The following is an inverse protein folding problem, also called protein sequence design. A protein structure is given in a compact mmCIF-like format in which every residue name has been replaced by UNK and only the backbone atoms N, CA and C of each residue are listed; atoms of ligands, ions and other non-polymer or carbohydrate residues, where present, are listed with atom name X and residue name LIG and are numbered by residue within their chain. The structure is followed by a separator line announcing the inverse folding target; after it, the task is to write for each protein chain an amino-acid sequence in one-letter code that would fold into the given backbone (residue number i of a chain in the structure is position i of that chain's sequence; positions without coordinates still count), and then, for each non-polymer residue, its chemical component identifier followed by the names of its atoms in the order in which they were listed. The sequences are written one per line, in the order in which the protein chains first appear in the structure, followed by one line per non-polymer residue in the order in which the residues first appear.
data_IF_264747728575
#
_entry.id   IF_264747728575
#
_cell.length_a   1.000
_cell.length_b   1.000
_cell.length_c   1.000
_cell.angle_alpha   90.00
_cell.angle_beta   90.00
_cell.angle_gamma   90.00
#
_symmetry.space_group_name_H-M   'P 1'
#
loop_
_entity.id
_entity.type
_entity.pdbx_description
1 polymer ?
#
# COMPACT_ATOMS: atom_id res chain seq x y z
N UNK A 1 39.56 -20.65 -30.91
CA UNK A 1 39.30 -21.50 -29.13
C UNK A 1 39.70 -20.54 -27.50
N UNK A 2 39.13 -19.92 -27.56
CA UNK A 2 39.02 -18.92 -26.35
C UNK A 2 38.02 -19.58 -25.18
N UNK A 3 38.88 -19.74 -24.23
CA UNK A 3 38.49 -20.29 -23.13
C UNK A 3 37.16 -19.65 -22.12
N UNK A 4 36.13 -19.99 -21.71
CA UNK A 4 35.10 -19.34 -20.93
C UNK A 4 35.11 -19.75 -19.67
N UNK A 5 36.12 -18.74 -18.82
CA UNK A 5 36.24 -18.83 -17.53
C UNK A 5 34.99 -19.36 -16.52
N UNK A 6 34.79 -20.44 -16.51
CA UNK A 6 33.47 -20.69 -15.22
C UNK A 6 33.85 -20.40 -13.97
N UNK A 7 33.06 -19.17 -13.83
CA UNK A 7 32.62 -18.57 -12.23
C UNK A 7 32.12 -19.69 -11.59
N UNK A 8 32.66 -20.11 -10.77
CA UNK A 8 32.27 -21.06 -9.23
C UNK A 8 31.71 -20.06 -8.55
N UNK A 9 30.49 -20.24 -8.54
CA UNK A 9 29.61 -19.97 -7.08
C UNK A 9 30.28 -20.77 -5.67
N UNK A 10 30.94 -20.55 -5.01
CA UNK A 10 30.94 -20.95 -3.76
C UNK A 10 29.66 -20.95 -2.45
N UNK A 11 29.28 -21.77 -2.44
CA UNK A 11 28.38 -21.88 -0.88
C UNK A 11 26.86 -22.12 -0.71
N UNK A 12 26.81 -23.86 -1.04
CA UNK A 12 26.29 -24.61 0.14
C UNK A 12 24.61 -24.70 0.52
N UNK A 13 23.91 -24.12 -0.41
CA UNK A 13 22.80 -24.15 0.21
C UNK A 13 22.57 -25.67 0.60
N UNK A 14 22.71 -25.60 2.09
CA UNK A 14 22.44 -27.40 2.24
C UNK A 14 21.00 -27.81 2.16
N UNK A 15 20.98 -28.77 1.40
CA UNK A 15 19.71 -28.95 0.69
C UNK A 15 18.66 -29.16 1.89
N UNK A 16 18.14 -28.44 2.29
CA UNK A 16 16.62 -28.73 3.05
C UNK A 16 15.94 -28.48 1.44
N UNK A 17 15.57 -29.67 1.54
CA UNK A 17 13.91 -30.11 0.17
C UNK A 17 12.95 -29.01 0.10
N UNK A 18 13.02 -27.85 0.05
CA UNK A 18 11.77 -27.37 0.27
C UNK A 18 10.66 -27.54 -0.48
N UNK A 19 9.77 -28.89 -0.32
CA UNK A 19 8.49 -29.09 -0.77
C UNK A 19 7.94 -27.71 -0.53
N UNK A 20 7.43 -26.74 -1.57
CA UNK A 20 6.81 -25.86 -1.23
C UNK A 20 5.04 -27.19 -1.07
N UNK A 21 4.73 -27.02 0.04
CA UNK A 21 3.49 -27.78 0.47
C UNK A 21 2.68 -26.65 0.24
N UNK A 22 1.61 -26.75 -0.82
CA UNK A 22 0.34 -26.14 -0.82
C UNK A 22 -0.26 -25.44 0.26
N UNK A 23 0.01 -24.24 0.87
CA UNK A 23 -0.40 -23.62 1.95
C UNK A 23 -1.79 -23.24 1.85
N UNK A 24 -2.94 -23.09 2.98
CA UNK A 24 -3.97 -22.28 2.84
C UNK A 24 -3.90 -20.81 3.24
N UNK A 25 -4.24 -19.98 2.62
CA UNK A 25 -3.98 -18.54 2.74
C UNK A 25 -6.05 -18.00 2.93
N UNK A 26 -5.94 -17.79 4.29
CA UNK A 26 -6.80 -16.63 4.30
C UNK A 26 -6.56 -14.96 4.09
N UNK A 27 -7.58 -14.60 3.32
CA UNK A 27 -6.85 -13.48 3.14
C UNK A 27 -7.99 -12.58 3.78
N UNK A 28 -7.58 -11.52 4.45
CA UNK A 28 -8.77 -10.74 4.90
C UNK A 28 -8.82 -9.13 4.57
N UNK A 29 -9.87 -9.10 3.88
CA UNK A 29 -10.20 -8.06 2.77
C UNK A 29 -9.75 -8.43 1.31
N UNK A 30 -10.73 -8.33 0.62
CA UNK A 30 -10.73 -8.48 -0.85
C UNK A 30 -11.40 -7.77 -1.94
N UNK A 31 -9.86 -6.09 -1.60
CA UNK A 31 -10.28 -5.31 -2.78
C UNK A 31 -9.76 -5.88 -3.98
N UNK A 32 -8.71 -4.65 -4.93
CA UNK A 32 -8.45 -5.00 -6.09
C UNK A 32 -7.24 -5.21 -5.73
N UNK A 33 -6.11 -4.58 -4.92
CA UNK A 33 -4.92 -5.32 -4.45
C UNK A 33 -5.01 -6.46 -3.69
N UNK A 34 -6.31 -7.45 -3.15
CA UNK A 34 -6.10 -8.06 -2.46
C UNK A 34 -6.35 -9.38 -3.89
N UNK A 35 -6.85 -8.66 -5.10
CA UNK A 35 -7.30 -9.71 -6.37
C UNK A 35 -5.94 -10.06 -6.87
N UNK A 36 -5.16 -9.21 -6.93
CA UNK A 36 -3.95 -9.32 -7.57
C UNK A 36 -3.05 -9.70 -7.10
N UNK A 37 -2.97 -10.21 -5.57
CA UNK A 37 -2.03 -10.52 -4.27
C UNK A 37 -3.51 -12.27 -4.70
N UNK A 38 -4.10 -12.28 -4.78
CA UNK A 38 -4.53 -13.64 -5.46
C UNK A 38 -4.28 -14.45 -6.38
N UNK A 39 -4.26 -13.85 -7.43
CA UNK A 39 -3.93 -13.64 -8.64
C UNK A 39 -2.44 -14.60 -8.77
N UNK A 40 -1.35 -13.65 -7.63
CA UNK A 40 0.20 -14.26 -7.93
C UNK A 40 0.06 -15.38 -7.26
N UNK A 41 -0.77 -15.81 -5.71
CA UNK A 41 -1.08 -16.92 -4.82
C UNK A 41 -1.05 -18.04 -5.84
N UNK A 42 -2.13 -17.65 -6.58
CA UNK A 42 -2.68 -18.53 -7.88
C UNK A 42 -1.55 -19.42 -8.34
N UNK A 43 -0.63 -18.48 -9.44
CA UNK A 43 0.21 -18.92 -9.79
C UNK A 43 1.44 -19.49 -9.46
N UNK A 44 1.31 -19.53 -7.57
CA UNK A 44 2.71 -20.20 -7.30
C UNK A 44 1.50 -21.72 -6.15
N UNK A 45 0.53 -22.31 -7.37
CA UNK A 45 -0.27 -23.11 -6.61
C UNK A 45 -0.86 -23.06 -5.62
N UNK A 46 -1.29 -21.76 -4.93
CA UNK A 46 -1.60 -22.15 -3.52
C UNK A 46 -3.21 -21.79 -3.47
N UNK A 47 -3.96 -22.40 -2.15
CA UNK A 47 -5.18 -22.27 -2.15
C UNK A 47 -5.54 -21.00 -1.06
N UNK A 48 -5.92 -20.16 -1.78
CA UNK A 48 -6.80 -18.95 -1.15
C UNK A 48 -8.14 -19.06 -0.80
N UNK A 49 -8.62 -18.79 0.27
CA UNK A 49 -10.18 -18.18 1.10
C UNK A 49 -10.14 -16.68 1.07
N UNK A 50 -10.51 -15.85 0.49
CA UNK A 50 -10.76 -14.45 0.30
C UNK A 50 -12.16 -14.18 1.28
N UNK A 51 -12.31 -13.34 2.19
CA UNK A 51 -12.72 -12.95 3.20
C UNK A 51 -13.15 -11.05 3.05
N UNK A 52 -14.16 -10.32 2.83
CA UNK A 52 -15.13 -9.25 3.22
C UNK A 52 -16.22 -9.27 3.78
N UNK A 53 -16.26 -7.98 3.63
CA UNK A 53 -18.13 -7.56 3.91
C UNK A 53 -19.03 -7.62 3.19
N UNK A 54 -19.04 -7.59 2.17
CA UNK A 54 -20.08 -7.80 1.28
C UNK A 54 -19.56 -9.08 -0.08
N UNK A 55 -20.49 -9.19 -0.56
CA UNK A 55 -20.08 -10.43 -1.72
C UNK A 55 -19.92 -9.88 -2.74
N UNK A 56 -19.23 -10.99 -3.66
CA UNK A 56 -18.30 -10.71 -4.93
C UNK A 56 -17.56 -9.47 -5.15
N UNK A 57 -16.59 -9.55 -4.07
CA UNK A 57 -15.37 -8.17 -3.64
C UNK A 57 -14.54 -9.57 -5.14
N UNK A 58 -13.50 -7.66 -5.59
CA UNK A 58 -12.80 -7.88 -6.50
C UNK A 58 -12.33 -9.28 -6.33
N UNK A 59 -11.51 -9.76 -4.92
CA UNK A 59 -10.34 -10.92 -4.82
C UNK A 59 -11.38 -12.49 -5.15
N UNK A 60 -12.31 -12.51 -4.70
CA UNK A 60 -13.38 -13.43 -4.05
C UNK A 60 -13.53 -13.68 -5.30
N UNK A 61 -13.63 -13.10 -6.45
CA UNK A 61 -13.95 -13.27 -7.81
C UNK A 61 -12.33 -14.23 -8.63
N UNK A 62 -11.45 -14.60 -7.61
CA UNK A 62 -10.37 -15.13 -8.48
C UNK A 62 -9.61 -16.21 -7.13
N UNK A 63 -10.57 -16.01 -5.97
CA UNK A 63 -9.81 -16.89 -5.01
C UNK A 63 -10.41 -18.52 -5.52
N UNK A 64 -10.12 -19.60 -4.33
CA UNK A 64 -10.49 -20.65 -4.06
C UNK A 64 -12.46 -21.07 -3.91
N UNK A 65 -12.45 -20.00 -2.75
CA UNK A 65 -13.38 -20.17 -1.32
C UNK A 65 -13.35 -18.39 -1.09
N UNK A 66 -14.50 -18.11 -1.09
CA UNK A 66 -15.08 -16.80 -0.13
C UNK A 66 -15.75 -16.74 1.24
N UNK A 67 -15.43 -16.06 1.65
CA UNK A 67 -16.22 -15.78 3.25
C UNK A 67 -16.89 -14.74 3.43
N UNK A 68 -18.16 -14.16 3.87
CA UNK A 68 -18.86 -12.78 4.06
C UNK A 68 -18.95 -12.68 5.72
N UNK A 69 -18.16 -11.80 5.82
CA UNK A 69 -18.62 -11.53 7.73
C UNK A 69 -17.97 -10.21 7.66
N UNK A 70 -18.42 -9.21 8.85
CA UNK A 70 -17.53 -7.97 9.30
C UNK A 70 -16.43 -8.22 10.09
N UNK A 71 -15.31 -8.26 9.47
CA UNK A 71 -13.77 -8.27 10.15
C UNK A 71 -13.93 -7.88 11.30
N UNK A 72 -14.69 -6.66 12.00
CA UNK A 72 -14.64 -6.25 12.85
C UNK A 72 -15.49 -6.64 14.24
N UNK A 73 -16.19 -7.63 13.19
CA UNK A 73 -16.54 -9.01 14.84
C UNK A 73 -15.44 -10.22 14.98
N UNK A 74 -14.88 -9.96 16.39
CA UNK A 74 -13.84 -10.88 16.83
C UNK A 74 -14.15 -12.32 16.59
N UNK A 75 -15.66 -12.49 16.85
CA UNK A 75 -16.33 -13.63 17.28
C UNK A 75 -16.08 -14.20 15.68
N UNK A 76 -16.75 -13.63 14.42
CA UNK A 76 -17.18 -14.04 13.27
C UNK A 76 -15.92 -14.14 12.65
N UNK A 77 -14.92 -13.24 13.12
CA UNK A 77 -13.93 -13.75 12.23
C UNK A 77 -12.93 -14.87 13.11
N UNK A 78 -12.91 -15.01 14.53
CA UNK A 78 -12.19 -16.63 14.88
C UNK A 78 -12.75 -17.39 14.46
N UNK A 79 -14.53 -17.44 14.26
CA UNK A 79 -14.73 -18.74 13.72
C UNK A 79 -14.76 -19.21 12.48
N UNK A 80 -14.58 -17.85 11.47
CA UNK A 80 -13.83 -18.31 10.28
C UNK A 80 -12.75 -18.78 9.84
N UNK A 81 -11.83 -18.51 10.80
CA UNK A 81 -10.37 -19.11 11.26
C UNK A 81 -10.56 -20.37 11.79
N UNK A 82 -11.27 -20.59 12.40
CA UNK A 82 -11.29 -21.94 12.85
C UNK A 82 -11.99 -22.91 11.90
N UNK A 83 -13.53 -22.65 11.18
CA UNK A 83 -13.84 -23.54 9.66
C UNK A 83 -12.71 -23.97 8.81
N UNK A 84 -12.17 -22.30 8.32
CA UNK A 84 -10.99 -22.98 7.32
C UNK A 84 -9.61 -23.22 7.89
N UNK A 85 -8.97 -23.12 8.93
CA UNK A 85 -8.36 -23.42 9.47
C UNK A 85 -6.87 -22.88 8.70
N UNK A 86 -6.46 -22.04 8.06
CA UNK A 86 -5.28 -21.21 7.02
C UNK A 86 -4.26 -22.00 7.93
N UNK A 87 -3.00 -21.90 6.95
CA UNK A 87 -1.70 -21.82 7.44
C UNK A 87 -1.28 -20.02 7.51
N UNK A 88 -2.18 -19.99 6.92
CA UNK A 88 -1.51 -18.16 6.91
C UNK A 88 -2.68 -17.16 6.73
N UNK A 89 -2.57 -16.22 7.28
CA UNK A 89 -3.54 -14.94 7.44
C UNK A 89 -2.70 -13.92 6.76
N UNK A 90 -3.43 -13.17 5.97
CA UNK A 90 -3.02 -11.81 5.10
C UNK A 90 -3.83 -11.12 5.04
N UNK A 91 -3.75 -9.90 6.11
CA UNK A 91 -4.58 -8.61 5.99
C UNK A 91 -4.33 -7.87 4.85
N UNK A 92 -5.41 -6.89 4.17
CA UNK A 92 -5.17 -6.38 3.20
C UNK A 92 -6.01 -5.61 3.24
N UNK A 93 -6.74 -5.08 4.39
CA UNK A 93 -7.25 -3.39 4.89
C UNK A 93 -7.37 -3.48 6.14
N UNK A 94 -7.50 -2.32 6.87
CA UNK A 94 -7.46 -1.84 7.90
C UNK A 94 -8.39 -2.14 9.25
N UNK A 95 -9.70 -2.28 8.41
CA UNK A 95 -11.06 -2.70 9.55
C UNK A 95 -11.38 -3.71 9.55
N UNK A 96 -9.91 -4.68 10.75
CA UNK A 96 -10.33 -5.66 11.29
C UNK A 96 -9.80 -5.76 12.71
N UNK A 97 -10.49 -6.29 13.25
CA UNK A 97 -10.23 -7.01 14.74
C UNK A 97 -8.65 -7.36 15.54
N UNK A 98 -7.49 -6.43 15.03
CA UNK A 98 -6.60 -6.60 15.21
C UNK A 98 -5.75 -7.63 16.52
N UNK A 99 -6.67 -7.41 17.59
CA UNK A 99 -6.55 -8.08 18.92
C UNK A 99 -6.57 -9.92 18.60
N UNK A 100 -7.56 -10.00 17.83
CA UNK A 100 -7.51 -10.93 17.34
C UNK A 100 -6.53 -11.86 16.68
N UNK A 101 -5.74 -11.33 15.94
CA UNK A 101 -4.46 -11.68 14.80
C UNK A 101 -3.37 -12.40 15.79
N UNK A 102 -3.36 -11.60 17.16
CA UNK A 102 -2.25 -11.81 18.06
C UNK A 102 -2.56 -13.42 18.90
N UNK A 103 -4.01 -13.69 18.80
CA UNK A 103 -4.17 -14.40 19.67
C UNK A 103 -4.04 -16.35 18.17
N UNK A 104 -4.49 -15.69 16.86
CA UNK A 104 -3.87 -16.56 15.82
C UNK A 104 -2.38 -16.89 15.65
N UNK A 105 -1.59 -16.03 15.80
CA UNK A 105 -0.08 -16.01 16.16
C UNK A 105 -0.20 -16.72 17.27
N UNK A 106 -0.57 -16.72 18.38
CA UNK A 106 -0.21 -17.68 19.41
C UNK A 106 -0.48 -19.06 19.31
N UNK A 107 -1.76 -19.56 18.62
CA UNK A 107 -1.86 -20.87 18.20
C UNK A 107 -1.35 -21.28 17.03
N UNK A 108 0.45 -20.45 16.25
CA UNK A 108 0.84 -21.18 15.54
C UNK A 108 0.40 -20.64 14.16
N UNK A 109 -0.73 -20.10 13.49
CA UNK A 109 -0.71 -19.48 12.42
C UNK A 109 -0.36 -18.41 12.29
N UNK A 110 0.64 -17.93 10.79
CA UNK A 110 1.33 -16.78 10.69
C UNK A 110 0.46 -15.98 10.05
N UNK A 111 0.58 -14.91 10.47
CA UNK A 111 -0.09 -13.96 10.05
C UNK A 111 1.13 -12.62 9.88
N UNK A 112 0.70 -12.19 8.73
CA UNK A 112 1.76 -11.45 7.59
C UNK A 112 1.26 -9.98 7.38
N UNK A 113 2.34 -9.22 7.24
CA UNK A 113 3.63 -9.51 7.81
C UNK A 113 3.94 -9.71 9.65
N UNK A 114 3.21 -9.29 10.30
CA UNK A 114 2.63 -9.43 11.68
C UNK A 114 1.91 -8.69 12.32
N UNK A 115 1.10 -9.87 13.39
CA UNK A 115 -0.28 -9.25 14.39
C UNK A 115 0.58 -7.46 14.48
N UNK A 116 1.68 -7.56 15.54
CA UNK A 116 2.13 -6.34 15.84
C UNK A 116 2.40 -5.07 14.34
N UNK A 117 2.55 -5.76 13.62
CA UNK A 117 2.04 -4.99 12.36
C UNK A 117 1.22 -3.95 11.81
N UNK A 118 -0.11 -5.34 12.06
CA UNK A 118 -1.11 -4.61 11.23
C UNK A 118 -1.80 -4.29 12.09
N UNK A 119 -1.88 -3.96 13.56
CA UNK A 119 -2.44 -3.16 14.73
C UNK A 119 -1.42 -1.90 14.73
N UNK A 120 -0.23 -1.74 14.85
CA UNK A 120 0.19 -1.06 14.54
C UNK A 120 -0.43 0.48 13.47
N UNK A 121 -0.54 0.08 12.17
CA UNK A 121 -0.43 0.74 11.55
C UNK A 121 -2.27 0.98 11.24
N UNK A 122 -3.02 0.24 11.96
CA UNK A 122 -3.94 0.39 11.92
C UNK A 122 -4.28 1.87 13.37
N UNK A 123 -3.33 2.24 13.99
CA UNK A 123 -3.45 2.82 14.90
C UNK A 123 -2.39 4.34 14.43
N UNK A 124 -2.77 5.40 14.10
CA UNK A 124 -1.76 6.53 13.65
C UNK A 124 -0.89 7.13 14.92
N UNK A 125 -1.46 6.64 16.04
CA UNK A 125 -0.97 7.02 17.26
C UNK A 125 0.22 6.22 17.90
N UNK A 126 -0.18 4.69 17.54
CA UNK A 126 1.19 3.80 17.71
C UNK A 126 2.44 3.90 17.00
N UNK A 127 1.23 3.88 15.91
CA UNK A 127 2.98 4.29 14.51
C UNK A 127 3.73 5.13 14.55
N UNK A 128 3.00 6.27 14.90
CA UNK A 128 3.84 7.75 15.28
C UNK A 128 4.78 7.94 16.04
N UNK A 129 4.55 6.89 17.31
CA UNK A 129 4.89 7.00 18.28
C UNK A 129 5.89 6.57 17.88
N UNK A 130 6.17 4.86 17.79
CA UNK A 130 7.56 4.04 16.94
C UNK A 130 8.05 5.01 16.44
N UNK A 131 7.49 5.35 15.16
CA UNK A 131 8.43 6.27 14.28
C UNK A 131 9.45 7.28 14.97
N UNK A 132 8.77 8.16 15.46
CA UNK A 132 8.91 9.46 16.02
C UNK A 132 9.81 9.19 17.64
N UNK A 133 9.18 8.64 18.35
CA UNK A 133 9.61 8.71 19.52
C UNK A 133 10.54 7.54 19.92
N UNK A 134 10.51 5.84 19.30
CA UNK A 134 11.27 5.20 20.12
C UNK A 134 12.22 4.66 18.72
N UNK A 135 11.92 5.25 17.02
CA UNK A 135 12.94 4.99 16.55
C UNK A 135 13.95 6.09 16.36
N UNK A 136 13.31 7.38 16.37
CA UNK A 136 13.80 8.54 16.68
C UNK A 136 13.97 8.70 14.88
N UNK A 137 13.39 8.35 14.20
CA UNK A 137 12.66 8.75 12.93
C UNK A 137 12.30 10.09 12.75
N UNK A 138 12.77 10.83 11.58
CA UNK A 138 12.32 12.41 11.13
C UNK A 138 11.19 12.02 10.59
N UNK A 139 9.73 13.01 11.63
CA UNK A 139 8.46 13.11 10.99
C UNK A 139 8.14 14.55 11.22
N UNK A 140 6.81 14.70 10.78
CA UNK A 140 6.34 16.12 11.39
C UNK A 140 5.94 15.92 13.03
N UNK A 141 5.98 17.39 13.18
CA UNK A 141 6.11 17.83 14.69
C UNK A 141 4.35 17.25 15.05
N UNK A 142 3.93 16.56 16.13
CA UNK A 142 2.45 16.35 16.21
C UNK A 142 2.11 16.27 17.48
N UNK A 143 0.64 16.78 17.79
CA UNK A 143 -0.07 16.76 19.07
C UNK A 143 -1.01 16.14 19.24
N UNK A 144 -1.97 15.41 19.89
CA UNK A 144 -3.10 14.69 20.16
C UNK A 144 -4.14 15.73 20.56
N UNK A 145 -5.00 15.66 20.27
CA UNK A 145 -6.30 16.09 20.98
C UNK A 145 -7.95 15.45 21.21
N UNK A 146 -8.40 14.84 22.10
CA UNK A 146 -10.05 14.40 22.63
C UNK A 146 -10.51 15.45 22.80
N UNK A 147 -10.67 16.53 22.83
CA UNK A 147 -11.15 17.84 22.69
C UNK A 147 -11.63 19.05 22.09
N UNK A 148 -12.69 19.79 21.78
CA UNK A 148 -12.01 20.68 20.69
C UNK A 148 -11.42 21.98 21.48
N UNK A 149 -11.09 21.95 22.64
CA UNK A 149 -10.47 22.50 23.22
C UNK A 149 -8.75 22.51 23.27
N UNK A 150 -8.99 20.99 23.57
CA UNK A 150 -7.42 20.31 23.10
C UNK A 150 -7.23 20.50 21.98
N UNK A 151 -7.80 20.60 20.83
CA UNK A 151 -7.16 20.80 19.55
C UNK A 151 -6.59 22.39 19.41
N UNK A 152 -7.58 23.06 19.94
CA UNK A 152 -6.99 25.01 19.77
C UNK A 152 -6.12 24.86 20.88
N UNK A 153 -5.58 24.19 21.76
CA UNK A 153 -4.21 24.11 22.09
C UNK A 153 -3.40 23.89 21.42
N UNK A 154 -3.39 22.60 20.69
CA UNK A 154 -2.33 21.41 19.98
C UNK A 154 -2.03 22.20 18.71
N UNK A 155 -2.93 23.18 17.95
CA UNK A 155 -3.12 23.58 16.79
C UNK A 155 -2.38 25.04 16.82
N UNK A 156 -2.35 25.93 18.20
CA UNK A 156 -1.17 26.77 18.60
C UNK A 156 -0.40 26.59 18.91
N UNK A 157 0.05 25.45 19.22
CA UNK A 157 1.40 24.99 19.33
C UNK A 157 2.21 24.54 18.38
N UNK A 158 1.46 23.62 17.41
CA UNK A 158 1.93 22.82 16.34
C UNK A 158 2.36 24.32 14.93
N UNK A 159 1.07 25.64 15.15
CA UNK A 159 1.40 26.64 13.96
C UNK A 159 0.46 26.47 12.95
N UNK A 160 0.29 27.44 12.45
CA UNK A 160 -0.61 26.94 11.18
C UNK A 160 0.53 27.28 10.09
N UNK A 161 -0.01 26.91 8.14
CA UNK A 161 -0.91 25.75 8.23
C UNK A 161 -0.25 24.51 9.01
N UNK A 162 -1.81 24.03 9.44
CA UNK A 162 -1.49 22.26 10.27
C UNK A 162 -2.50 21.32 9.59
N UNK A 163 -2.21 19.98 10.18
CA UNK A 163 -3.34 19.15 9.58
C UNK A 163 -3.96 18.65 10.39
N UNK A 164 -4.94 18.62 10.47
CA UNK A 164 -5.82 17.62 11.16
C UNK A 164 -6.57 16.17 10.62
N UNK A 165 -6.06 15.02 11.15
CA UNK A 165 -6.56 13.68 11.04
C UNK A 165 -7.34 12.93 12.30
N UNK A 166 -8.37 12.32 11.62
CA UNK A 166 -8.66 11.20 13.25
C UNK A 166 -7.93 10.01 13.01
N UNK A 167 -7.50 9.60 14.70
CA UNK A 167 -7.03 8.31 14.49
C UNK A 167 -6.78 7.28 13.94
N UNK A 168 -8.22 6.72 13.20
CA UNK A 168 -8.59 5.64 12.59
C UNK A 168 -9.25 6.26 12.12
N UNK A 169 -8.52 6.20 10.42
CA UNK A 169 -9.34 6.22 9.74
C UNK A 169 -8.32 5.77 8.33
N UNK A 170 -8.85 5.67 6.76
CA UNK A 170 -8.18 5.42 5.61
C UNK A 170 -8.08 6.51 4.32
N UNK A 171 -7.76 6.51 3.40
CA UNK A 171 -7.89 7.28 2.12
C UNK A 171 -8.00 8.93 2.83
N UNK A 172 -7.90 9.48 3.70
CA UNK A 172 -7.91 10.41 3.70
C UNK A 172 -9.33 11.23 4.21
N UNK A 173 -10.26 10.11 4.67
CA UNK A 173 -11.51 10.45 5.37
C UNK A 173 -11.24 11.15 6.87
N UNK A 174 -11.89 12.07 7.15
CA UNK A 174 -11.75 13.20 8.03
C UNK A 174 -10.47 14.19 8.13
N UNK A 175 -9.84 13.93 6.79
CA UNK A 175 -8.42 14.63 7.23
C UNK A 175 -9.03 16.44 6.97
N UNK A 176 -8.19 17.40 7.10
CA UNK A 176 -8.19 18.66 6.82
C UNK A 176 -6.51 19.11 7.01
N UNK A 177 -6.75 20.02 6.11
CA UNK A 177 -5.78 21.09 5.97
C UNK A 177 -6.20 22.52 6.65
N UNK A 178 -5.92 22.79 7.56
CA UNK A 178 -6.40 24.28 8.49
C UNK A 178 -5.38 25.44 8.10
N UNK A 179 -5.71 26.47 7.50
CA UNK A 179 -4.59 27.64 7.50
C UNK A 179 -4.72 28.66 8.60
N UNK A 180 -5.53 28.43 9.09
CA UNK A 180 -6.07 29.29 10.35
C UNK A 180 -6.69 28.44 11.46
N UNK A 181 -7.01 29.40 12.47
CA UNK A 181 -7.80 29.20 13.65
C UNK A 181 -9.20 29.50 13.41
N UNK A 182 -9.55 30.03 12.52
CA UNK A 182 -11.09 30.33 11.73
C UNK A 182 -11.86 28.56 11.15
N UNK A 183 -10.71 27.78 10.95
CA UNK A 183 -11.60 26.75 10.28
C UNK A 183 -11.10 25.57 11.06
N UNK A 184 -10.67 25.76 12.68
CA UNK A 184 -9.98 24.32 13.38
C UNK A 184 -12.15 23.95 13.77
N UNK A 185 -12.76 24.97 13.86
CA UNK A 185 -14.25 24.03 14.13
C UNK A 185 -15.09 23.30 13.27
N UNK A 186 -14.85 23.38 11.98
CA UNK A 186 -15.38 22.89 10.44
C UNK A 186 -14.18 21.84 10.36
N UNK A 187 -12.35 21.52 10.81
CA UNK A 187 -12.00 20.49 10.72
C UNK A 187 -12.51 19.83 12.06
N UNK A 188 -12.79 19.94 13.16
CA UNK A 188 -13.12 19.13 14.08
C UNK A 188 -14.52 18.29 13.50
N UNK A 189 -15.46 19.22 13.11
CA UNK A 189 -16.48 18.14 13.17
C UNK A 189 -16.33 17.11 11.41
N UNK A 190 -15.80 17.75 10.63
CA UNK A 190 -15.30 16.99 9.94
C UNK A 190 -14.70 15.76 10.43
N UNK A 191 -13.65 15.68 10.93
CA UNK A 191 -12.70 14.56 11.75
C UNK A 191 -13.58 13.61 12.45
N UNK A 192 -14.19 14.28 13.34
CA UNK A 192 -15.29 13.33 14.27
C UNK A 192 -16.47 13.04 13.17
N UNK A 193 -17.06 13.38 12.35
CA UNK A 193 -17.34 12.65 11.08
C UNK A 193 -16.75 11.49 10.27
N UNK A 194 -15.60 11.75 10.34
CA UNK A 194 -14.78 10.42 9.65
C UNK A 194 -13.87 9.17 10.32
N UNK A 195 -14.16 9.53 11.53
CA UNK A 195 -13.66 8.63 12.34
C UNK A 195 -13.87 7.23 12.34
N UNK A 196 -13.42 6.07 12.74
CA UNK A 196 -14.14 4.60 12.55
C UNK A 196 -14.00 3.94 14.00
N UNK A 197 -14.65 4.03 14.91
CA UNK A 197 -14.98 3.64 16.25
C UNK A 197 -15.56 4.14 17.12
N UNK A 198 -15.41 3.97 18.12
CA UNK A 198 -15.73 4.95 19.41
C UNK A 198 -14.74 5.85 20.24
N UNK A 199 -13.63 5.90 19.56
CA UNK A 199 -12.40 7.05 20.26
C UNK A 199 -12.30 7.92 19.05
N UNK A 200 -12.92 9.28 19.81
CA UNK A 200 -12.73 10.63 19.20
C UNK A 200 -11.72 11.18 19.26
N UNK A 201 -10.56 10.64 19.13
CA UNK A 201 -9.30 11.28 19.74
C UNK A 201 -8.67 11.69 17.73
N UNK A 202 -7.90 12.58 17.87
CA UNK A 202 -7.53 13.53 16.62
C UNK A 202 -6.17 13.53 16.74
N UNK A 203 -4.95 13.64 15.43
CA UNK A 203 -3.85 13.88 15.46
C UNK A 203 -3.95 15.40 14.86
N UNK A 204 -3.14 16.21 15.48
CA UNK A 204 -2.93 17.43 14.53
C UNK A 204 -1.25 17.67 14.17
N UNK A 205 -0.65 17.73 13.16
CA UNK A 205 0.13 17.49 12.58
C UNK A 205 0.90 18.62 11.94
N UNK A 206 2.23 19.18 11.82
CA UNK A 206 2.81 20.26 11.22
C UNK A 206 2.54 19.54 9.58
N UNK A 207 2.07 20.91 8.81
CA UNK A 207 2.10 20.67 7.77
C UNK A 207 3.72 21.13 7.16
N UNK A 208 4.12 19.60 6.10
CA UNK A 208 5.54 19.88 5.75
C UNK A 208 5.24 20.49 4.28
N UNK A 209 5.99 21.17 4.18
CA UNK A 209 6.17 21.86 2.17
C UNK A 209 7.17 21.29 2.10
N UNK A 210 6.73 19.76 1.59
CA UNK A 210 7.35 18.96 0.93
C UNK A 210 7.71 19.14 -0.86
N UNK A 211 8.78 19.11 -1.80
CA UNK A 211 8.94 18.94 -2.82
C UNK A 211 8.06 17.87 -3.73
N UNK A 212 7.95 16.93 -3.16
CA UNK A 212 7.37 15.36 -3.69
C UNK A 212 7.17 14.36 -2.62
N UNK A 213 6.05 13.64 -3.20
CA UNK A 213 5.80 12.31 -2.40
C UNK A 213 6.57 11.66 -3.11
N UNK A 214 6.76 10.38 -2.12
CA UNK A 214 6.96 8.90 -2.86
C UNK A 214 6.63 7.42 -1.68
N UNK A 215 5.94 6.75 -2.50
CA UNK A 215 6.09 5.38 -1.93
C UNK A 215 7.38 4.67 -2.32
N UNK A 216 7.77 4.23 -0.93
CA UNK A 216 8.99 3.11 -1.12
C UNK A 216 8.40 1.62 -0.72
N UNK A 217 8.39 0.51 -1.76
CA UNK A 217 8.18 -0.75 -1.29
C UNK A 217 9.00 -1.30 -0.90
N UNK A 218 8.88 -1.91 0.13
CA UNK A 218 10.14 -2.26 1.16
C UNK A 218 10.02 -3.82 1.35
N UNK A 219 10.52 -4.70 0.76
CA UNK A 219 10.00 -6.10 0.99
C UNK A 219 10.89 -6.60 2.74
N UNK A 220 10.49 -7.22 3.82
CA UNK A 220 11.13 -7.99 4.38
C UNK A 220 11.24 -9.41 4.20
N UNK A 221 11.72 -10.44 4.25
CA UNK A 221 12.30 -11.80 3.58
C UNK A 221 12.07 -12.86 5.03
N UNK A 222 11.92 -13.34 5.18
CA UNK A 222 11.64 -14.34 6.35
C UNK A 222 13.34 -15.04 6.06
N UNK A 223 13.79 -15.02 5.14
CA UNK A 223 14.74 -15.57 5.41
C UNK A 223 16.24 -14.60 3.91
N UNK A 224 16.64 -13.67 4.63
CA UNK A 224 17.53 -12.58 3.25
C UNK A 224 17.58 -11.14 4.34
N UNK A 225 17.85 -10.67 3.40
CA UNK A 225 18.09 -9.15 3.50
C UNK A 225 16.78 -8.55 3.23
N UNK A 226 16.10 -7.11 3.56
CA UNK A 226 15.28 -6.41 3.64
C UNK A 226 16.00 -5.75 2.29
N UNK A 227 15.41 -5.73 1.26
CA UNK A 227 15.28 -5.25 -0.03
C UNK A 227 14.06 -4.04 -0.62
N UNK A 228 14.28 -3.37 -1.41
CA UNK A 228 13.92 -1.99 -1.88
C UNK A 228 13.84 -2.26 -2.96
N UNK A 229 12.38 -1.47 -3.27
CA UNK A 229 11.85 -1.32 -5.01
C UNK A 229 12.62 -0.07 -5.53
N UNK A 230 12.54 0.75 -6.67
CA UNK A 230 13.19 1.97 -6.78
C UNK A 230 11.70 2.67 -5.94
N UNK A 231 11.58 3.95 -5.94
CA UNK A 231 10.76 4.39 -5.48
C UNK A 231 9.53 4.95 -6.36
N UNK A 232 8.57 5.00 -5.99
CA UNK A 232 7.28 5.57 -6.93
C UNK A 232 7.13 6.81 -6.45
N UNK A 233 7.20 7.59 -7.33
CA UNK A 233 6.35 9.11 -7.27
C UNK A 233 5.03 8.62 -7.56
N UNK A 234 4.03 9.66 -7.03
CA UNK A 234 2.71 9.58 -7.13
C UNK A 234 1.78 11.10 -7.08
N UNK A 235 0.59 10.92 -7.12
CA UNK A 235 -0.44 12.18 -7.14
C UNK A 235 -1.59 11.21 -5.94
N UNK A 236 -2.05 12.31 -5.64
CA UNK A 236 -3.06 12.32 -4.79
C UNK A 236 -3.94 13.21 -4.64
N UNK A 237 -5.23 13.26 -4.55
CA UNK A 237 -6.58 14.45 -4.40
C UNK A 237 -7.46 14.11 -3.46
N UNK A 238 -7.26 15.00 -2.49
CA UNK A 238 -7.99 15.13 -1.61
C UNK A 238 -7.80 13.81 -0.30
N UNK A 239 -6.54 13.09 -0.67
CA UNK A 239 -5.51 12.04 -0.22
C UNK A 239 -5.87 10.81 -0.52
N UNK A 240 -6.86 10.88 -1.74
CA UNK A 240 -7.16 9.54 -2.68
C UNK A 240 -6.12 8.95 -3.75
N UNK A 241 -5.58 8.14 -4.22
CA UNK A 241 -4.61 7.95 -4.86
C UNK A 241 -5.35 8.06 -6.41
N UNK A 242 -4.32 8.99 -7.53
CA UNK A 242 -5.02 9.17 -8.80
C UNK A 242 -3.84 8.74 -10.06
N UNK A 243 -2.43 8.67 -9.66
CA UNK A 243 -1.76 8.66 -10.95
C UNK A 243 -0.61 8.48 -9.81
N UNK A 244 0.25 6.88 -9.79
CA UNK A 244 1.90 6.63 -9.89
C UNK A 244 2.64 6.84 -11.18
N UNK A 245 4.06 6.78 -10.82
CA UNK A 245 4.95 6.49 -11.55
C UNK A 245 5.89 6.59 -10.63
N UNK A 246 6.64 5.24 -11.29
CA UNK A 246 8.17 4.55 -11.56
C UNK A 246 9.51 4.74 -12.53
N UNK A 247 10.66 4.62 -12.03
CA UNK A 247 11.07 5.42 -10.47
C UNK A 247 10.86 6.75 -11.08
N UNK A 248 10.79 6.89 -9.63
CA UNK A 248 11.05 8.34 -9.07
C UNK A 248 12.74 8.76 -9.02
N UNK A 249 12.74 9.82 -10.01
CA UNK A 249 14.19 10.54 -10.12
C UNK A 249 14.48 11.05 -8.51
N UNK A 250 15.46 10.98 -7.64
CA UNK A 250 15.46 11.38 -6.27
C UNK A 250 17.14 11.02 -6.66
N UNK A 251 17.72 12.42 -5.70
CA UNK A 251 19.19 12.19 -4.85
C UNK A 251 19.83 11.06 -4.16
N UNK A 252 20.58 10.02 -4.81
CA UNK A 252 21.10 9.11 -4.10
C UNK A 252 20.87 9.06 -2.34
N UNK A 253 21.70 10.43 -1.78
CA UNK A 253 21.18 10.84 -0.21
C UNK A 253 20.08 10.52 0.18
N UNK A 254 19.06 10.88 -0.44
CA UNK A 254 17.15 10.59 -0.17
C UNK A 254 16.95 9.33 -0.58
N UNK A 255 17.76 8.96 -1.35
CA UNK A 255 17.48 7.15 -1.33
C UNK A 255 18.06 6.53 -0.16
N UNK A 256 18.95 6.85 -0.21
CA UNK A 256 19.33 6.24 1.00
C UNK A 256 18.93 6.65 2.38
N UNK A 257 18.33 7.92 3.11
CA UNK A 257 17.30 8.06 3.89
C UNK A 257 16.30 7.35 3.76
N UNK A 258 15.70 7.16 2.83
CA UNK A 258 14.69 6.92 2.75
C UNK A 258 14.17 5.42 2.83
N UNK A 259 15.66 4.34 2.34
CA UNK A 259 15.82 2.84 2.72
C UNK A 259 16.02 2.78 4.50
N UNK A 260 17.11 3.77 4.77
CA UNK A 260 17.27 3.70 6.18
C UNK A 260 16.22 4.07 7.33
N UNK A 261 15.91 4.27 6.88
CA UNK A 261 14.28 4.56 7.81
C UNK A 261 13.23 3.49 7.78
N UNK A 262 12.83 3.17 6.60
CA UNK A 262 12.12 2.09 5.98
C UNK A 262 12.22 0.56 6.67
N UNK A 263 13.53 0.18 6.61
CA UNK A 263 14.58 -1.01 7.51
C UNK A 263 14.43 -0.85 8.94
N UNK A 264 14.40 0.34 9.28
CA UNK A 264 14.19 0.42 10.68
C UNK A 264 12.70 0.52 11.20
N UNK A 265 11.72 0.90 10.50
CA UNK A 265 10.60 0.62 11.30
C UNK A 265 10.29 -0.55 10.74
N UNK A 266 10.33 -1.30 9.65
CA UNK A 266 9.93 -2.58 9.10
C UNK A 266 10.95 -3.71 10.53
N UNK A 267 11.92 -3.34 10.48
CA UNK A 267 12.54 -4.69 11.58
C UNK A 267 11.70 -4.09 12.75
N UNK A 268 11.32 -3.05 13.27
CA UNK A 268 10.83 -2.98 14.72
C UNK A 268 9.13 -3.54 14.81
N UNK A 269 8.63 -3.40 13.47
CA UNK A 269 7.49 -4.42 13.76
C UNK A 269 6.87 -5.78 13.31
N UNK A 270 8.79 -6.11 12.44
CA UNK A 270 9.04 -7.35 12.38
C UNK A 270 7.97 -8.29 11.16
N UNK A 271 8.28 -9.21 11.03
CA UNK A 271 7.17 -9.84 10.31
C UNK A 271 8.30 -9.98 8.71
N UNK A 272 7.16 -11.11 7.66
CA UNK A 272 8.01 -11.24 6.30
C UNK A 272 6.73 -10.86 5.11
N UNK A 273 6.68 -9.71 4.60
CA UNK A 273 5.62 -9.31 3.60
C UNK A 273 6.39 -7.85 2.94
N UNK A 274 5.67 -7.41 2.12
CA UNK A 274 5.49 -6.40 1.25
C UNK A 274 5.26 -5.25 2.05
N UNK A 275 5.83 -3.87 2.30
CA UNK A 275 5.29 -2.18 2.75
C UNK A 275 5.59 -1.75 1.88
N UNK A 276 4.41 -0.58 2.19
CA UNK A 276 4.10 0.68 1.16
C UNK A 276 4.49 1.78 2.54
N UNK A 277 5.85 2.30 2.47
CA UNK A 277 6.17 3.08 3.35
C UNK A 277 5.96 4.66 2.50
N UNK A 278 5.45 5.39 3.03
CA UNK A 278 5.20 6.96 2.27
C UNK A 278 6.19 7.99 2.74
N UNK A 279 7.02 8.76 2.26
CA UNK A 279 8.05 9.66 2.74
C UNK A 279 7.57 11.53 2.23
N UNK A 280 7.48 11.98 2.73
CA UNK A 280 7.96 13.54 1.94
C UNK A 280 9.12 13.87 1.84
N UNK A 281 9.77 14.36 0.88
CA UNK A 281 10.82 14.87 0.67
C UNK A 281 11.10 16.56 -0.12
N UNK A 282 11.83 16.80 0.93
CA UNK A 282 12.47 18.32 0.80
C UNK A 282 13.45 18.23 0.60
N UNK A 283 14.14 19.11 -0.50
CA UNK A 283 15.33 19.42 -0.83
C UNK A 283 16.17 20.27 0.04
N UNK A 284 15.44 21.21 1.18
CA UNK A 284 15.95 21.82 1.95
C UNK A 284 16.04 20.82 3.45
N UNK A 285 14.99 19.97 3.47
CA UNK A 285 15.31 19.49 4.71
C UNK A 285 15.12 17.55 4.92
N UNK A 286 15.05 17.25 3.46
CA UNK A 286 15.61 15.90 3.27
C UNK A 286 14.36 14.97 3.26
N UNK A 287 14.29 14.04 3.70
CA UNK A 287 13.56 12.70 3.96
C UNK A 287 12.70 12.66 5.67
N UNK A 288 11.12 12.84 5.22
CA UNK A 288 10.29 12.87 6.52
C UNK A 288 9.72 11.61 6.25
N UNK A 289 9.45 10.88 7.55
CA UNK A 289 8.42 9.84 7.36
C UNK A 289 6.67 10.23 7.43
N UNK A 290 5.91 9.55 6.87
CA UNK A 290 4.88 10.37 6.82
C UNK A 290 4.05 9.07 7.27
N UNK A 291 3.67 7.78 6.44
CA UNK A 291 2.94 6.72 7.21
C UNK A 291 3.53 5.29 6.38
N UNK A 292 2.64 3.96 6.62
CA UNK A 292 3.34 2.80 6.27
C UNK A 292 2.37 2.09 6.69
N UNK A 293 2.07 1.00 5.24
CA UNK A 293 1.12 0.03 4.90
C UNK A 293 1.66 -1.00 5.16
N UNK A 294 1.35 -2.44 6.00
CA UNK A 294 1.93 -3.64 6.25
C UNK A 294 1.92 -4.90 4.95
N UNK A 295 1.63 -4.23 3.71
CA UNK A 295 0.82 -4.79 2.76
C UNK A 295 1.08 -3.94 0.84
N UNK A 296 0.67 -4.67 0.05
CA UNK A 296 0.68 -4.00 -0.93
C UNK A 296 0.17 -2.97 -1.22
N UNK A 297 0.79 -1.64 -2.31
CA UNK A 297 0.17 -0.17 -1.79
C UNK A 297 -0.58 -0.11 -3.05
N UNK A 298 -1.43 1.11 -3.21
CA UNK A 298 -1.93 1.34 -4.30
C UNK A 298 -1.14 1.90 -5.11
N UNK A 299 -0.32 2.99 -4.62
CA UNK A 299 0.59 3.32 -5.60
C UNK A 299 1.54 2.10 -6.56
N UNK A 300 2.24 1.04 -6.05
CA UNK A 300 2.45 0.04 -6.22
C UNK A 300 1.90 -0.65 -7.60
N UNK A 301 0.68 -0.31 -7.75
CA UNK A 301 0.21 -0.97 -9.46
C UNK A 301 0.80 -0.47 -10.17
N UNK A 302 1.76 0.64 -10.40
CA UNK A 302 2.37 0.80 -11.24
C UNK A 302 3.52 -0.33 -11.58
N UNK A 303 3.58 -1.25 -11.02
CA UNK A 303 4.85 -2.43 -10.82
C UNK A 303 3.85 -3.53 -12.28
N UNK A 304 2.88 -3.28 -12.39
CA UNK A 304 2.08 -3.70 -13.34
C UNK A 304 2.36 -3.71 -14.46
N UNK A 305 2.89 -2.88 -15.10
CA UNK A 305 3.52 -2.64 -16.26
C UNK A 305 4.47 -2.99 -16.43
N UNK A 306 4.98 -3.89 -15.45
CA UNK A 306 6.38 -4.49 -15.45
C UNK A 306 7.56 -3.53 -15.50
N UNK A 307 7.53 -2.76 -14.66
CA UNK A 307 8.64 -1.53 -14.37
C UNK A 307 9.36 -2.33 -13.76
N UNK A 308 9.63 -3.57 -13.09
CA UNK A 308 10.41 -3.93 -12.00
C UNK A 308 10.20 -5.63 -12.60
N UNK A 309 11.43 -6.51 -12.62
CA UNK A 309 11.02 -7.74 -12.69
C UNK A 309 10.15 -8.39 -11.74
N UNK A 310 9.72 -8.24 -10.68
CA UNK A 310 8.86 -8.82 -9.71
C UNK A 310 7.64 -7.87 -9.42
N UNK A 311 5.84 -7.64 -9.73
CA UNK A 311 5.39 -6.32 -9.23
C UNK A 311 5.49 -6.59 -7.87
N UNK A 312 5.01 -5.95 -6.96
CA UNK A 312 4.57 -5.68 -5.81
C UNK A 312 3.28 -7.05 -5.20
N UNK A 313 2.64 -7.77 -6.08
CA UNK A 313 2.18 -8.50 -5.63
C UNK A 313 2.60 -10.19 -5.72
N UNK A 314 3.70 -10.13 -6.54
CA UNK A 314 4.67 -11.29 -6.77
C UNK A 314 5.69 -11.19 -5.79
N UNK A 315 6.14 -10.01 -5.56
CA UNK A 315 7.03 -9.96 -3.94
C UNK A 315 6.34 -10.26 -2.72
N UNK A 316 5.22 -9.75 -3.03
CA UNK A 316 4.35 -10.15 -1.69
C UNK A 316 4.31 -11.45 -1.45
N UNK A 317 3.60 -12.19 -2.54
CA UNK A 317 3.35 -14.08 -2.47
C UNK A 317 5.04 -14.49 -2.37
N UNK A 318 5.82 -14.05 -2.40
CA UNK A 318 7.10 -14.52 -2.13
C UNK A 318 7.43 -14.48 -0.71
N UNK A 319 7.65 -13.27 -0.35
CA UNK A 319 7.83 -13.59 1.06
C UNK A 319 6.58 -13.68 2.00
N UNK A 320 5.58 -13.61 1.58
CA UNK A 320 4.35 -14.49 2.46
C UNK A 320 4.52 -16.02 2.71
N UNK A 321 5.35 -16.39 1.39
CA UNK A 321 5.60 -18.31 1.24
C UNK A 321 6.93 -18.32 1.82
N UNK A 322 7.43 -17.16 2.11
CA UNK A 322 9.25 -17.61 2.24
C UNK A 322 9.70 -18.00 1.09
N UNK A 323 9.47 -17.80 0.02
CA UNK A 323 10.27 -18.01 -1.19
C UNK A 323 11.25 -17.67 -1.51
N UNK A 324 12.62 -17.38 -1.79
CA UNK A 324 13.30 -16.19 -2.30
C UNK A 324 13.39 -15.41 -3.21
N UNK A 325 13.72 -14.47 -2.53
CA UNK A 325 14.04 -12.86 -3.72
C UNK A 325 15.29 -12.39 -3.77
N UNK A 326 16.02 -12.97 -4.32
CA UNK A 326 17.60 -12.61 -4.80
C UNK A 326 17.78 -11.07 -5.08
N UNK A 327 16.83 -10.55 -5.84
CA UNK A 327 17.15 -9.36 -6.23
C UNK A 327 15.83 -8.44 -7.03
N UNK A 328 15.66 -7.49 -6.81
CA UNK A 328 14.50 -6.23 -7.34
C UNK A 328 15.16 -5.18 -8.38
N UNK A 329 14.44 -6.01 -9.84
CA UNK A 329 15.43 -4.89 -10.39
C UNK A 329 14.93 -4.09 -11.46
N UNK A 330 15.18 -2.79 -11.74
CA UNK A 330 14.20 -2.08 -12.53
C UNK A 330 14.17 -2.06 -13.95
N UNK A 331 13.17 -2.25 -14.87
CA UNK A 331 13.53 -2.91 -16.36
C UNK A 331 12.87 -2.42 -16.76
N UNK A 332 11.77 -0.90 -16.38
CA UNK A 332 11.27 -0.02 -17.71
C UNK A 332 10.76 0.94 -16.28
N UNK A 333 10.41 2.34 -17.28
CA UNK A 333 9.43 3.34 -16.62
C UNK A 333 8.16 3.23 -16.94
N UNK A 334 7.38 3.21 -15.84
CA UNK A 334 6.15 3.08 -16.07
C UNK A 334 5.69 4.54 -15.57
N UNK A 335 3.93 4.70 -15.67
CA UNK A 335 2.34 4.98 -14.93
C UNK A 335 1.85 4.16 -14.77
N UNK A 336 0.70 4.76 -13.98
CA UNK A 336 -0.47 4.21 -13.73
C UNK A 336 -1.14 5.36 -13.37
N UNK A 337 -2.64 5.57 -13.76
CA UNK A 337 -3.77 6.24 -13.93
C UNK A 337 -5.07 5.37 -13.20
N UNK A 338 -5.66 5.97 -12.60
CA UNK A 338 -6.92 5.20 -11.91
C UNK A 338 -8.31 6.06 -13.07
N UNK A 339 -9.37 4.89 -13.11
CA UNK A 339 -10.37 4.88 -13.68
C UNK A 339 -11.50 4.80 -12.34
N UNK A 340 -12.18 6.21 -12.32
CA UNK A 340 -13.09 6.82 -11.75
C UNK A 340 -14.62 6.70 -12.13
N UNK A 341 -15.36 5.73 -11.50
CA UNK A 341 -17.07 6.30 -11.65
C UNK A 341 -17.09 7.67 -11.50
N UNK A 342 -18.26 7.86 -12.39
CA UNK A 342 -18.82 9.01 -12.38
C UNK A 342 -20.35 9.54 -12.32
N UNK A 343 -20.76 7.81 -11.86
CA UNK A 343 -22.29 7.71 -11.90
C UNK A 343 -22.57 6.72 -10.62
N UNK A 344 -23.51 6.71 -9.71
CA UNK A 344 -24.08 5.27 -9.42
C UNK A 344 -24.83 4.21 -9.60
N UNK A 345 -24.16 3.27 -9.42
CA UNK A 345 -24.76 1.83 -10.09
C UNK A 345 -24.43 0.93 -9.72
N UNK A 346 -25.51 -0.33 -9.39
CA UNK A 346 -24.97 -1.81 -8.60
C UNK A 346 -24.86 -2.98 -9.42
N UNK A 347 -24.65 -2.37 -10.88
CA UNK A 347 -23.99 -3.17 -12.03
C UNK A 347 -23.43 -2.58 -12.97
N UNK A 348 -21.93 -2.38 -12.19
CA UNK A 348 -20.80 -1.47 -13.49
C UNK A 348 -20.74 -2.07 -14.74
N UNK A 349 -20.67 -1.52 -15.95
CA UNK A 349 -20.28 -1.75 -17.49
C UNK A 349 -19.76 -0.76 -17.58
N UNK A 350 -18.54 -0.97 -18.65
CA UNK A 350 -17.43 -0.42 -19.36
C UNK A 350 -17.88 -0.31 -20.52
N UNK A 351 -17.35 1.20 -21.08
CA UNK A 351 -17.01 1.21 -22.70
C UNK A 351 -15.69 2.15 -22.80
N UNK A 352 -15.20 2.30 -23.86
CA UNK A 352 -13.82 2.63 -24.09
C UNK A 352 -13.03 1.65 -24.09
N UNK A 353 -13.02 0.61 -23.39
CA UNK A 353 -11.76 -0.17 -22.92
C UNK A 353 -10.91 -0.68 -24.57
N UNK A 354 -11.98 -1.13 -25.65
CA UNK A 354 -10.61 -1.05 -26.67
C UNK A 354 -10.18 -0.36 -27.57
N UNK A 355 -10.17 1.16 -27.34
CA UNK A 355 -9.51 1.97 -27.35
C UNK A 355 -8.04 1.89 -26.49
N UNK A 356 -8.04 1.92 -25.38
CA UNK A 356 -7.29 1.42 -24.09
C UNK A 356 -6.05 0.21 -24.96
N UNK A 357 -7.23 -0.73 -25.35
CA UNK A 357 -6.31 -2.07 -25.46
C UNK A 357 -5.88 -2.12 -26.74
N UNK A 358 -6.34 -1.26 -27.33
CA UNK A 358 -5.57 -1.17 -28.66
C UNK A 358 -4.62 -0.01 -28.51
N UNK A 359 -3.94 1.32 -27.67
CA UNK A 359 -2.94 1.44 -27.30
C UNK A 359 -1.61 0.69 -27.26
N UNK A 360 -0.67 0.56 -27.78
CA UNK A 360 0.37 0.01 -27.43
C UNK A 360 1.43 0.28 -25.85
N UNK A 361 2.18 -0.84 -25.67
CA UNK A 361 3.30 -0.64 -24.11
C UNK A 361 1.67 0.12 -22.54
N UNK A 362 0.26 -0.75 -23.29
CA UNK A 362 -0.63 -0.31 -22.00
C UNK A 362 -1.26 -1.29 -21.39
N UNK A 363 -1.56 -1.72 -20.56
CA UNK A 363 -2.61 -2.40 -19.93
C UNK A 363 -3.66 -1.82 -19.19
N UNK A 364 -4.73 -2.84 -19.31
CA UNK A 364 -6.31 -2.45 -18.56
C UNK A 364 -6.40 -2.91 -17.35
N UNK A 365 -6.61 -2.83 -16.17
CA UNK A 365 -7.42 -3.55 -15.09
C UNK A 365 -8.44 -3.47 -14.95
N UNK A 366 -9.71 -3.42 -14.88
CA UNK A 366 -11.02 -3.25 -13.95
C UNK A 366 -10.91 -4.56 -13.18
N UNK A 367 -11.49 -3.35 -11.61
CA UNK A 367 -11.13 -4.35 -10.38
C UNK A 367 -12.80 -5.13 -10.43
N UNK A 368 -13.58 -4.89 -10.95
CA UNK A 368 -14.53 -6.08 -10.98
C UNK A 368 -15.34 -5.56 -9.60
N UNK A 369 -14.98 -4.37 -8.92
CA UNK A 369 -16.13 -3.99 -7.68
C UNK A 369 -17.70 -4.12 -8.09
N UNK A 370 -18.47 -4.64 -7.31
CA UNK A 370 -19.56 -5.45 -7.63
C UNK A 370 -20.88 -4.28 -7.85
N UNK A 371 -20.51 -2.74 -7.07
CA UNK A 371 -21.38 -1.52 -7.18
C UNK A 371 -20.52 -0.15 -7.40
N UNK A 372 -20.56 0.78 -8.34
CA UNK A 372 -20.07 1.87 -8.39
C UNK A 372 -20.51 3.31 -7.41
N UNK A 373 -19.94 3.69 -7.09
CA UNK A 373 -20.34 5.23 -6.55
C UNK A 373 -19.52 6.35 -7.70
N UNK A 374 -20.04 7.67 -7.52
CA UNK A 374 -19.66 8.47 -8.15
C UNK A 374 -17.89 8.61 -6.82
N UNK A 375 -16.88 9.13 -7.89
CA UNK A 375 -15.28 8.92 -7.41
C UNK A 375 -14.98 7.56 -6.71
N UNK A 376 -15.62 6.52 -6.74
CA UNK A 376 -14.66 5.51 -6.52
C UNK A 376 -14.47 5.22 -7.69
N UNK A 377 -12.91 4.36 -7.14
CA UNK A 377 -11.88 3.67 -8.21
C UNK A 377 -12.59 2.67 -8.70
N UNK A 378 -12.51 2.15 -9.77
CA UNK A 378 -13.48 0.88 -10.84
C UNK A 378 -11.97 0.22 -11.74
N UNK A 379 -10.85 0.73 -11.35
CA UNK A 379 -9.80 0.35 -12.52
C UNK A 379 -8.59 1.00 -12.83
N UNK A 380 -7.74 0.73 -13.64
CA UNK A 380 -6.71 1.44 -13.46
C UNK A 380 -5.97 1.11 -15.14
N UNK A 381 -5.32 2.04 -15.78
CA UNK A 381 -4.54 1.59 -16.73
C UNK A 381 -3.04 1.87 -16.48
N UNK A 382 -2.44 1.21 -16.85
CA UNK A 382 -0.99 1.43 -16.81
C UNK A 382 -0.12 1.40 -18.10
N UNK A 383 0.78 2.41 -18.22
CA UNK A 383 1.35 2.84 -19.43
C UNK A 383 2.90 2.14 -19.31
N UNK A 384 3.94 1.69 -19.60
CA UNK A 384 5.26 2.22 -19.76
C UNK A 384 5.75 1.93 -21.00
N UNK A 385 7.21 2.28 -21.04
CA UNK A 385 8.22 3.02 -21.91
C UNK A 385 9.43 2.51 -21.68
N UNK A 386 10.70 2.16 -22.36
CA UNK A 386 11.95 1.90 -22.06
C UNK A 386 12.47 2.56 -20.68
N UNK A 387 13.69 2.20 -20.77
CA UNK A 387 14.28 3.22 -19.48
C UNK A 387 15.09 3.81 -20.12
N UNK A 388 15.09 5.00 -19.43
CA UNK A 388 16.14 6.23 -19.58
C UNK A 388 16.93 6.38 -18.57
N UNK A 389 18.54 6.60 -19.26
CA UNK A 389 19.76 6.01 -18.09
C UNK A 389 20.13 7.63 -17.56
N UNK A 390 19.24 8.59 -19.03
CA UNK A 390 19.91 10.17 -18.20
C UNK A 390 18.69 10.53 -17.62
N UNK A 391 19.10 11.42 -16.55
CA UNK A 391 17.76 11.70 -15.72
C UNK A 391 16.52 13.02 -16.40
N UNK A 392 17.59 13.97 -17.28
CA UNK A 392 16.77 14.40 -17.68
C UNK A 392 15.72 14.13 -18.63
N UNK A 393 16.49 13.15 -19.52
CA UNK A 393 15.47 12.75 -20.59
C UNK A 393 14.73 11.85 -20.13
N UNK A 394 14.75 10.83 -18.46
CA UNK A 394 13.83 10.28 -18.02
C UNK A 394 12.74 10.63 -17.14
N UNK A 395 13.03 12.10 -17.23
CA UNK A 395 12.07 13.26 -16.49
C UNK A 395 10.93 13.20 -17.45
N UNK A 396 11.47 13.83 -19.04
CA UNK A 396 10.69 14.48 -19.90
C UNK A 396 9.88 13.07 -20.48
N UNK A 397 10.38 11.64 -20.74
CA UNK A 397 9.72 10.62 -20.96
C UNK A 397 8.48 10.52 -20.11
N UNK A 398 9.13 10.58 -18.69
CA UNK A 398 7.87 10.30 -17.15
C UNK A 398 6.93 11.36 -17.59
N UNK A 399 7.18 12.51 -18.16
CA UNK A 399 5.77 13.43 -17.89
C UNK A 399 4.82 12.94 -19.07
N UNK A 400 5.66 12.61 -20.49
CA UNK A 400 4.99 12.12 -21.45
C UNK A 400 4.10 11.37 -21.12
N UNK A 401 4.85 10.11 -20.80
CA UNK A 401 4.56 8.44 -20.07
C UNK A 401 3.01 9.13 -19.09
N UNK A 402 3.06 9.48 -18.17
CA UNK A 402 1.60 10.28 -17.16
C UNK A 402 1.10 10.89 -18.04
N UNK A 403 1.03 11.92 -18.41
CA UNK A 403 0.17 12.47 -19.74
C UNK A 403 -0.82 11.29 -20.43
N UNK A 404 -0.65 10.41 -21.36
CA UNK A 404 -0.52 9.44 -22.01
C UNK A 404 -1.50 8.27 -21.33
N UNK A 405 -0.96 7.87 -20.34
CA UNK A 405 -1.53 7.09 -19.10
C UNK A 405 -2.80 7.33 -19.09
N UNK A 406 -3.15 8.81 -18.19
CA UNK A 406 -4.29 9.83 -17.52
C UNK A 406 -5.24 10.00 -19.01
N UNK A 407 -4.78 10.06 -20.15
CA UNK A 407 -5.62 10.44 -21.07
C UNK A 407 -6.48 8.91 -21.85
N UNK A 408 -5.48 7.88 -21.88
CA UNK A 408 -6.47 6.70 -21.63
C UNK A 408 -7.32 6.05 -20.82
N UNK A 409 -7.09 6.45 -19.25
CA UNK A 409 -8.18 5.98 -18.12
C UNK A 409 -9.01 7.19 -17.96
N UNK A 410 -9.06 8.36 -18.81
CA UNK A 410 -10.55 9.04 -19.10
C UNK A 410 -11.14 8.38 -20.35
N UNK A 411 -10.44 7.55 -20.98
CA UNK A 411 -11.46 6.88 -22.15
C UNK A 411 -12.45 6.07 -21.83
N UNK A 412 -11.70 5.59 -20.92
CA UNK A 412 -13.05 4.43 -19.81
C UNK A 412 -13.74 5.12 -18.94
N UNK A 413 -15.64 5.19 -19.63
CA UNK A 413 -16.84 5.13 -18.81
C UNK A 413 -17.04 4.23 -18.14
N UNK A 414 -17.85 4.36 -16.77
CA UNK A 414 -18.49 3.23 -16.16
C UNK A 414 -19.28 3.89 -16.27
N UNK A 415 -20.76 2.75 -16.40
CA UNK A 415 -22.19 3.13 -16.84
C UNK A 415 -22.67 2.50 -15.62
#
# INVERSE_FOLDING_TARGET
MTSISKVFFPHIIKEKQYRLRMKKILLLGSGELGKEFVIACKRLGQYVVACDSYDNAPAMQVADERRIFSMLDGEALMKVVAEVNPDIIVPEIEAIRTEKLYECEAQGIQVVPSAKAVNYTMNRKAIRELAHTELGLKTANYRYANTYDELVTAAGEIGFPCIIKPLMSSSGHGQSKVDSAAELAQAWEYACGGARGDLMEVIVEQFIPFDYEITLLTVTQQHGPTLFCAPIGHVQKGGDYRESFQPRIMKPEHIKQAQEMADKVTAALTGAGIWGVEFFVSEKEGVIFSELSPRPHDTGMVTLALTQNLSEFELHARAVLALPIPEITQERQGASAVILSEVETETPDYTGMEEVCAAPRTYLRIFGKPVAHVGRRMGVVVCWDDLQTDDAQMAASQKALRDRCKALAAKVSVK
#
